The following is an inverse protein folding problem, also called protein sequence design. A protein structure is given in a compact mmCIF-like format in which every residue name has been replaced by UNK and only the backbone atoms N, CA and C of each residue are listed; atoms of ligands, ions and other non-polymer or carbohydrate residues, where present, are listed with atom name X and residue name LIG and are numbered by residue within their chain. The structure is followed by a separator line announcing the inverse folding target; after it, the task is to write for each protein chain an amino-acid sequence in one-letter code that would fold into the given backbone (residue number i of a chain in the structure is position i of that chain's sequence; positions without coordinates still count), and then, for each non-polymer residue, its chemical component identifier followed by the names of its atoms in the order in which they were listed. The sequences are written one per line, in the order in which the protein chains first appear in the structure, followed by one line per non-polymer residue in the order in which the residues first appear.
data_IF_818670240692
#
_entry.id   IF_818670240692
#
_cell.length_a   1.000
_cell.length_b   1.000
_cell.length_c   1.000
_cell.angle_alpha   90.00
_cell.angle_beta   90.00
_cell.angle_gamma   90.00
#
_symmetry.space_group_name_H-M   'P 1'
#
loop_
_entity.id
_entity.type
_entity.pdbx_description
1 polymer ?
2 non-polymer ?
3 non-polymer ?
4 non-polymer ?
5 non-polymer ?
6 water ?
#
# COMPACT_ATOMS: atom_id res chain seq x y z
N UNK A 9 -0.92 -31.11 23.43
CA UNK A 9 -0.47 -30.73 24.77
C UNK A 9 0.42 -29.46 24.84
N UNK A 10 1.47 -29.25 23.98
CA UNK A 10 2.26 -28.01 24.12
C UNK A 10 1.57 -26.76 23.57
N UNK A 11 0.49 -26.93 22.76
CA UNK A 11 -0.32 -25.88 22.12
C UNK A 11 -1.43 -25.30 23.02
N UNK A 12 -1.31 -25.49 24.34
CA UNK A 12 -2.24 -24.98 25.34
C UNK A 12 -1.96 -23.48 25.55
N UNK A 13 -0.67 -23.13 25.78
CA UNK A 13 -0.18 -21.77 26.01
C UNK A 13 0.22 -21.03 24.71
N UNK A 14 0.43 -21.78 23.60
CA UNK A 14 0.80 -21.25 22.28
C UNK A 14 -0.34 -20.35 21.76
N UNK A 15 -1.58 -20.83 21.84
CA UNK A 15 -2.78 -20.08 21.42
C UNK A 15 -3.12 -19.00 22.47
N UNK A 16 -2.72 -19.21 23.75
CA UNK A 16 -2.95 -18.27 24.86
C UNK A 16 -2.06 -17.03 24.77
N UNK A 17 -0.77 -17.19 24.36
CA UNK A 17 0.19 -16.08 24.19
C UNK A 17 -0.25 -15.18 23.02
N UNK A 18 -0.82 -15.80 21.96
CA UNK A 18 -1.39 -15.16 20.76
C UNK A 18 -2.57 -14.27 21.21
N UNK A 19 -3.41 -14.79 22.12
CA UNK A 19 -4.55 -14.10 22.72
C UNK A 19 -4.08 -12.91 23.57
N UNK A 20 -2.96 -13.11 24.32
CA UNK A 20 -2.35 -12.12 25.22
C UNK A 20 -1.82 -10.88 24.51
N UNK A 21 -1.30 -11.04 23.28
CA UNK A 21 -0.81 -9.90 22.49
C UNK A 21 -1.97 -9.11 21.89
N UNK A 22 -3.01 -9.82 21.40
CA UNK A 22 -4.23 -9.26 20.80
C UNK A 22 -5.02 -8.35 21.76
N UNK A 23 -5.02 -8.67 23.07
CA UNK A 23 -5.72 -7.86 24.07
C UNK A 23 -5.07 -6.48 24.29
N UNK A 24 -3.76 -6.39 24.02
CA UNK A 24 -2.97 -5.18 24.17
C UNK A 24 -2.70 -4.43 22.89
N UNK A 25 -2.28 -5.16 21.81
CA UNK A 25 -1.97 -4.58 20.50
C UNK A 25 -3.15 -3.83 19.91
N UNK A 26 -4.36 -4.41 20.00
CA UNK A 26 -5.59 -3.76 19.54
C UNK A 26 -6.00 -2.61 20.46
N UNK A 27 -5.66 -2.73 21.76
CA UNK A 27 -5.94 -1.73 22.80
C UNK A 27 -5.01 -0.51 22.60
N UNK A 28 -3.76 -0.77 22.14
CA UNK A 28 -2.71 0.21 21.85
C UNK A 28 -3.14 1.15 20.71
N UNK A 29 -3.76 0.57 19.65
CA UNK A 29 -4.29 1.28 18.47
C UNK A 29 -5.42 2.20 18.95
N UNK A 30 -6.32 1.68 19.81
CA UNK A 30 -7.45 2.41 20.39
C UNK A 30 -7.01 3.57 21.29
N UNK A 31 -5.87 3.43 21.99
CA UNK A 31 -5.33 4.49 22.85
C UNK A 31 -4.63 5.55 21.99
N UNK A 32 -3.85 5.09 20.98
CA UNK A 32 -3.08 5.93 20.04
C UNK A 32 -3.92 6.96 19.26
N UNK A 33 -5.20 6.64 18.95
CA UNK A 33 -6.11 7.53 18.22
C UNK A 33 -6.60 8.67 19.13
N UNK A 34 -7.03 8.33 20.35
CA UNK A 34 -7.53 9.33 21.31
C UNK A 34 -6.43 10.23 21.86
N UNK A 35 -5.20 9.69 22.05
CA UNK A 35 -4.05 10.40 22.61
C UNK A 35 -3.40 11.45 21.68
N UNK A 36 -3.21 11.11 20.39
CA UNK A 36 -2.59 11.97 19.39
C UNK A 36 -3.60 12.77 18.56
N UNK A 37 -3.34 14.07 18.38
CA UNK A 37 -4.17 14.96 17.57
C UNK A 37 -3.89 14.71 16.08
N UNK A 38 -2.64 14.26 15.76
CA UNK A 38 -2.15 13.95 14.41
C UNK A 38 -2.77 12.67 13.83
N UNK A 39 -3.37 11.83 14.70
CA UNK A 39 -4.03 10.58 14.34
C UNK A 39 -5.58 10.65 14.45
N UNK A 40 -6.16 11.89 14.47
CA UNK A 40 -7.59 12.17 14.52
C UNK A 40 -8.24 12.20 13.11
N UNK A 41 -7.60 11.50 12.15
CA UNK A 41 -8.02 11.40 10.74
C UNK A 41 -9.37 10.71 10.59
N UNK A 42 -10.19 11.21 9.64
CA UNK A 42 -11.52 10.69 9.29
C UNK A 42 -11.42 9.23 8.78
N UNK A 43 -10.41 8.95 7.95
CA UNK A 43 -10.13 7.62 7.43
C UNK A 43 -9.57 6.68 8.49
N UNK A 44 -9.17 7.23 9.65
CA UNK A 44 -8.65 6.46 10.80
C UNK A 44 -9.76 5.99 11.75
N UNK A 45 -11.00 6.46 11.56
CA UNK A 45 -12.18 6.05 12.32
C UNK A 45 -12.63 4.63 11.89
N UNK A 46 -12.29 4.25 10.63
CA UNK A 46 -12.54 2.95 10.01
C UNK A 46 -11.50 1.96 10.51
N UNK A 47 -10.34 2.48 10.97
CA UNK A 47 -9.23 1.69 11.52
C UNK A 47 -9.55 1.42 13.02
N UNK A 48 -10.34 2.33 13.63
CA UNK A 48 -10.81 2.24 15.03
C UNK A 48 -11.82 1.07 15.14
N UNK A 49 -12.89 1.09 14.33
CA UNK A 49 -13.95 0.08 14.27
C UNK A 49 -13.39 -1.34 14.02
N UNK A 50 -12.34 -1.44 13.18
CA UNK A 50 -11.66 -2.69 12.89
C UNK A 50 -10.86 -3.17 14.12
N UNK A 51 -10.25 -2.23 14.87
CA UNK A 51 -9.51 -2.57 16.10
C UNK A 51 -10.45 -2.93 17.28
N UNK A 52 -11.73 -2.47 17.23
CA UNK A 52 -12.79 -2.76 18.21
C UNK A 52 -13.22 -4.22 17.99
N UNK A 53 -13.65 -4.55 16.74
CA UNK A 53 -14.05 -5.89 16.32
C UNK A 53 -12.93 -6.87 16.63
N UNK A 54 -11.67 -6.48 16.38
CA UNK A 54 -10.50 -7.32 16.67
C UNK A 54 -10.12 -7.37 18.17
N UNK A 55 -10.67 -6.45 19.01
CA UNK A 55 -10.40 -6.52 20.45
C UNK A 55 -11.39 -7.50 21.09
N UNK A 56 -12.70 -7.41 20.72
CA UNK A 56 -13.75 -8.32 21.17
C UNK A 56 -13.26 -9.77 20.94
N UNK A 57 -12.66 -10.04 19.75
CA UNK A 57 -12.06 -11.31 19.38
C UNK A 57 -10.95 -11.74 20.35
N UNK A 58 -10.14 -10.79 20.81
CA UNK A 58 -9.05 -11.06 21.74
C UNK A 58 -9.46 -11.34 23.17
N UNK A 59 -10.41 -10.54 23.69
CA UNK A 59 -10.88 -10.61 25.08
C UNK A 59 -12.08 -11.55 25.34
N UNK A 60 -12.89 -11.81 24.33
CA UNK A 60 -14.08 -12.64 24.52
C UNK A 60 -14.09 -13.96 23.74
N UNK A 61 -13.73 -13.90 22.46
CA UNK A 61 -13.86 -15.04 21.56
C UNK A 61 -12.64 -15.91 21.82
N UNK A 62 -11.48 -15.29 21.91
CA UNK A 62 -10.22 -16.03 22.07
C UNK A 62 -10.07 -16.78 23.43
N UNK A 63 -10.29 -16.15 24.63
CA UNK A 63 -10.12 -16.91 25.89
C UNK A 63 -11.13 -18.05 26.08
N UNK A 64 -12.39 -17.84 25.64
CA UNK A 64 -13.48 -18.83 25.72
C UNK A 64 -13.26 -20.02 24.76
N UNK A 65 -12.49 -19.82 23.67
CA UNK A 65 -12.18 -20.89 22.73
C UNK A 65 -11.03 -21.76 23.23
N UNK A 66 -10.17 -21.23 24.13
CA UNK A 66 -9.04 -21.96 24.74
C UNK A 66 -9.59 -23.03 25.72
N UNK A 67 -10.67 -22.68 26.47
CA UNK A 67 -11.37 -23.54 27.44
C UNK A 67 -11.89 -24.82 26.80
N UNK A 68 -12.42 -24.73 25.56
CA UNK A 68 -12.94 -25.86 24.75
C UNK A 68 -11.84 -26.82 24.32
N UNK A 69 -10.58 -26.36 24.35
CA UNK A 69 -9.42 -27.17 23.99
C UNK A 69 -8.83 -27.85 25.23
N UNK A 70 -9.04 -27.23 26.42
CA UNK A 70 -8.60 -27.75 27.71
C UNK A 70 -9.67 -28.69 28.28
N UNK A 71 -10.94 -28.24 28.28
CA UNK A 71 -12.11 -28.98 28.77
C UNK A 71 -13.10 -29.16 27.60
N UNK A 72 -13.23 -30.41 27.09
CA UNK A 72 -14.10 -30.79 25.95
C UNK A 72 -15.52 -30.20 26.00
N UNK A 73 -16.14 -30.17 27.19
CA UNK A 73 -17.47 -29.59 27.42
C UNK A 73 -17.32 -28.17 27.95
N UNK A 74 -18.35 -27.34 27.71
CA UNK A 74 -18.36 -25.93 28.11
C UNK A 74 -18.79 -25.64 29.53
N UNK A 75 -17.94 -24.89 30.26
CA UNK A 75 -18.18 -24.44 31.64
C UNK A 75 -18.99 -23.12 31.60
N UNK A 76 -19.43 -22.74 30.38
CA UNK A 76 -20.17 -21.53 30.05
C UNK A 76 -21.66 -21.40 30.40
N UNK A 77 -22.45 -22.38 29.93
CA UNK A 77 -23.91 -22.39 30.08
C UNK A 77 -24.64 -21.48 29.12
N UNK A 78 -25.97 -21.67 28.96
CA UNK A 78 -26.84 -20.89 28.04
C UNK A 78 -26.56 -19.37 27.93
N UNK A 79 -26.42 -18.56 29.02
CA UNK A 79 -26.14 -17.12 28.83
C UNK A 79 -24.78 -16.79 28.19
N UNK A 80 -23.67 -17.34 28.74
CA UNK A 80 -22.29 -17.15 28.24
C UNK A 80 -22.09 -17.79 26.87
N UNK A 81 -22.65 -19.00 26.66
CA UNK A 81 -22.51 -19.76 25.42
C UNK A 81 -23.27 -19.18 24.24
N UNK A 82 -24.49 -18.63 24.45
CA UNK A 82 -25.25 -18.00 23.37
C UNK A 82 -24.62 -16.66 22.96
N UNK A 83 -24.00 -15.94 23.94
CA UNK A 83 -23.33 -14.65 23.69
C UNK A 83 -22.00 -14.84 22.98
N UNK A 84 -21.29 -15.94 23.27
CA UNK A 84 -20.03 -16.30 22.61
C UNK A 84 -20.33 -16.67 21.14
N UNK A 85 -21.51 -17.28 20.88
CA UNK A 85 -21.97 -17.64 19.54
C UNK A 85 -22.29 -16.36 18.75
N UNK A 86 -22.75 -15.31 19.45
CA UNK A 86 -23.06 -14.00 18.86
C UNK A 86 -21.78 -13.21 18.60
N UNK A 87 -20.93 -13.01 19.65
CA UNK A 87 -19.67 -12.26 19.59
C UNK A 87 -18.63 -12.78 18.61
N UNK A 88 -18.73 -14.05 18.19
CA UNK A 88 -17.83 -14.64 17.19
C UNK A 88 -18.35 -14.26 15.80
N UNK A 89 -19.67 -14.37 15.59
CA UNK A 89 -20.32 -14.04 14.32
C UNK A 89 -20.48 -12.53 14.08
N UNK A 90 -20.76 -11.75 15.13
CA UNK A 90 -20.93 -10.29 15.04
C UNK A 90 -19.58 -9.58 14.77
N UNK A 91 -18.52 -9.88 15.58
CA UNK A 91 -17.19 -9.29 15.44
C UNK A 91 -16.50 -9.60 14.12
N UNK A 92 -16.61 -10.85 13.62
CA UNK A 92 -16.02 -11.26 12.34
C UNK A 92 -16.72 -10.59 11.15
N UNK A 93 -18.04 -10.36 11.25
CA UNK A 93 -18.82 -9.67 10.23
C UNK A 93 -18.44 -8.18 10.28
N UNK A 94 -18.28 -7.64 11.51
CA UNK A 94 -17.88 -6.24 11.76
C UNK A 94 -16.51 -5.98 11.16
N UNK A 95 -15.61 -6.98 11.20
CA UNK A 95 -14.27 -6.91 10.63
C UNK A 95 -14.33 -6.78 9.12
N UNK A 96 -15.07 -7.65 8.41
CA UNK A 96 -15.22 -7.53 6.95
C UNK A 96 -15.95 -6.22 6.61
N UNK A 97 -16.91 -5.82 7.47
CA UNK A 97 -17.66 -4.59 7.24
C UNK A 97 -16.83 -3.31 7.42
N UNK A 98 -15.93 -3.27 8.43
CA UNK A 98 -14.99 -2.16 8.67
C UNK A 98 -14.06 -2.03 7.46
N UNK A 99 -13.55 -3.16 6.93
CA UNK A 99 -12.68 -3.20 5.75
C UNK A 99 -13.43 -2.70 4.51
N UNK A 100 -14.64 -3.23 4.23
CA UNK A 100 -15.49 -2.83 3.11
C UNK A 100 -15.93 -1.38 3.20
N UNK A 101 -16.20 -0.88 4.42
CA UNK A 101 -16.61 0.51 4.62
C UNK A 101 -15.39 1.47 4.48
N UNK A 102 -14.17 0.99 4.84
CA UNK A 102 -12.90 1.73 4.71
C UNK A 102 -12.52 1.87 3.23
N UNK A 103 -12.62 0.77 2.44
CA UNK A 103 -12.32 0.76 1.01
C UNK A 103 -13.26 1.66 0.22
N UNK A 104 -14.56 1.71 0.58
CA UNK A 104 -15.53 2.59 -0.10
C UNK A 104 -15.13 4.08 0.08
N UNK A 105 -14.63 4.44 1.29
CA UNK A 105 -14.15 5.78 1.61
C UNK A 105 -12.92 6.10 0.76
N UNK A 106 -11.85 5.34 0.90
CA UNK A 106 -10.63 5.60 0.12
C UNK A 106 -10.91 5.81 -1.37
N UNK A 107 -11.94 5.14 -1.87
CA UNK A 107 -12.32 5.17 -3.27
C UNK A 107 -12.91 6.52 -3.63
N UNK A 108 -13.87 7.00 -2.83
CA UNK A 108 -14.49 8.32 -3.03
C UNK A 108 -13.53 9.45 -2.66
N UNK A 109 -12.56 9.17 -1.74
CA UNK A 109 -11.52 10.09 -1.29
C UNK A 109 -10.54 10.32 -2.44
N UNK A 110 -10.28 9.25 -3.22
CA UNK A 110 -9.40 9.26 -4.39
C UNK A 110 -10.09 10.01 -5.54
N UNK A 111 -11.38 9.68 -5.81
CA UNK A 111 -12.20 10.25 -6.89
C UNK A 111 -12.51 11.74 -6.75
N UNK A 112 -13.03 12.16 -5.59
CA UNK A 112 -13.38 13.56 -5.35
C UNK A 112 -12.58 14.15 -4.16
N UNK A 113 -11.46 14.87 -4.44
CA UNK A 113 -10.69 15.48 -3.34
C UNK A 113 -11.51 16.54 -2.60
N UNK A 114 -12.33 17.31 -3.36
CA UNK A 114 -13.20 18.36 -2.81
C UNK A 114 -14.57 17.81 -2.37
N UNK A 115 -14.59 17.17 -1.20
CA UNK A 115 -15.80 16.61 -0.59
C UNK A 115 -16.11 17.48 0.65
N UNK A 116 -15.81 18.79 0.54
CA UNK A 116 -16.05 19.86 1.52
C UNK A 116 -17.57 20.06 1.72
N UNK A 117 -18.36 19.17 1.08
CA UNK A 117 -19.82 19.10 1.12
C UNK A 117 -20.28 18.25 2.33
N UNK A 118 -19.40 18.04 3.31
CA UNK A 118 -19.77 17.27 4.51
C UNK A 118 -19.74 15.74 4.39
N UNK A 119 -18.89 15.24 3.50
CA UNK A 119 -18.65 13.81 3.31
C UNK A 119 -17.40 13.14 3.89
N UNK A 120 -16.31 13.91 3.97
CA UNK A 120 -15.08 13.51 4.62
C UNK A 120 -15.04 14.24 5.96
N UNK A 121 -15.80 13.70 6.89
CA UNK A 121 -16.12 14.34 8.18
C UNK A 121 -16.73 13.27 9.12
N UNK A 122 -16.73 13.55 10.45
CA UNK A 122 -17.25 12.68 11.50
C UNK A 122 -18.73 12.34 11.28
N UNK A 123 -19.55 13.34 10.85
CA UNK A 123 -20.99 13.18 10.58
C UNK A 123 -21.33 12.17 9.48
N UNK A 124 -20.37 11.88 8.58
CA UNK A 124 -20.53 10.90 7.49
C UNK A 124 -19.74 9.61 7.77
N UNK A 125 -18.63 9.71 8.54
CA UNK A 125 -17.79 8.57 8.91
C UNK A 125 -18.49 7.76 10.02
N UNK A 126 -18.88 8.43 11.13
CA UNK A 126 -19.56 7.81 12.28
C UNK A 126 -20.99 7.32 11.95
N UNK A 127 -21.59 7.82 10.86
CA UNK A 127 -22.91 7.40 10.38
C UNK A 127 -22.78 6.06 9.67
N UNK A 128 -21.65 5.83 8.96
CA UNK A 128 -21.36 4.59 8.24
C UNK A 128 -20.64 3.54 9.09
N UNK A 129 -20.11 3.93 10.24
CA UNK A 129 -19.46 2.98 11.16
C UNK A 129 -20.41 2.46 12.24
N UNK A 130 -21.60 3.06 12.30
CA UNK A 130 -22.65 2.74 13.27
C UNK A 130 -23.63 1.83 12.51
N UNK A 131 -23.95 2.21 11.27
CA UNK A 131 -24.83 1.47 10.36
C UNK A 131 -24.25 0.13 9.95
N UNK A 132 -22.90 0.02 9.94
CA UNK A 132 -22.16 -1.21 9.63
C UNK A 132 -22.33 -2.22 10.77
N UNK A 133 -22.37 -1.73 12.04
CA UNK A 133 -22.57 -2.58 13.21
C UNK A 133 -24.03 -3.06 13.36
N UNK A 134 -24.96 -2.42 12.61
CA UNK A 134 -26.38 -2.78 12.58
C UNK A 134 -26.55 -4.03 11.73
N UNK A 135 -25.84 -4.12 10.59
CA UNK A 135 -25.87 -5.29 9.72
C UNK A 135 -25.10 -6.49 10.30
N UNK A 136 -24.19 -6.22 11.27
CA UNK A 136 -23.38 -7.21 11.95
C UNK A 136 -24.09 -7.78 13.17
N UNK A 137 -24.78 -6.92 13.95
CA UNK A 137 -25.53 -7.34 15.13
C UNK A 137 -26.81 -8.12 14.82
N UNK A 138 -27.18 -8.22 13.52
CA UNK A 138 -28.32 -8.98 13.04
C UNK A 138 -28.10 -10.48 13.25
N UNK A 139 -26.84 -10.89 13.51
CA UNK A 139 -26.42 -12.27 13.76
C UNK A 139 -26.99 -12.84 15.05
N UNK A 140 -27.29 -11.98 16.04
CA UNK A 140 -27.88 -12.34 17.34
C UNK A 140 -29.31 -12.91 17.15
N UNK A 141 -30.03 -12.48 16.08
CA UNK A 141 -31.36 -12.96 15.72
C UNK A 141 -31.33 -14.48 15.36
N UNK A 142 -30.66 -14.97 14.28
CA UNK A 142 -30.64 -16.44 14.03
C UNK A 142 -29.91 -17.29 15.07
N UNK A 143 -29.31 -16.66 16.11
CA UNK A 143 -28.64 -17.37 17.22
C UNK A 143 -29.71 -17.93 18.17
N UNK A 144 -30.84 -17.20 18.34
CA UNK A 144 -31.98 -17.60 19.17
C UNK A 144 -33.19 -18.15 18.37
N UNK A 145 -33.05 -18.22 17.04
CA UNK A 145 -34.08 -18.67 16.12
C UNK A 145 -34.04 -20.13 15.71
N UNK A 146 -34.80 -20.97 16.43
CA UNK A 146 -34.96 -22.39 16.18
C UNK A 146 -36.36 -22.66 15.58
N UNK A 147 -37.22 -21.62 15.53
CA UNK A 147 -38.59 -21.63 15.00
C UNK A 147 -38.69 -22.10 13.54
N UNK A 148 -37.67 -21.77 12.72
CA UNK A 148 -37.58 -22.11 11.30
C UNK A 148 -37.36 -23.62 11.01
N UNK A 156 -26.28 -32.03 18.83
CA UNK A 156 -25.03 -31.59 19.43
C UNK A 156 -23.80 -32.25 18.76
N UNK A 157 -22.68 -31.49 18.66
CA UNK A 157 -21.40 -31.95 18.07
C UNK A 157 -20.15 -31.58 18.91
N UNK A 158 -18.93 -31.86 18.37
CA UNK A 158 -17.66 -31.62 19.08
C UNK A 158 -16.77 -30.49 18.52
N UNK A 159 -17.30 -29.62 17.64
CA UNK A 159 -16.54 -28.50 17.08
C UNK A 159 -16.50 -27.25 17.97
N UNK A 160 -17.68 -26.76 18.41
CA UNK A 160 -17.81 -25.58 19.29
C UNK A 160 -19.06 -25.63 20.20
N UNK A 161 -19.65 -24.45 20.54
CA UNK A 161 -20.84 -24.29 21.37
C UNK A 161 -22.10 -24.81 20.65
N UNK A 162 -22.02 -24.92 19.30
CA UNK A 162 -23.04 -25.34 18.34
C UNK A 162 -23.91 -24.18 17.91
N UNK A 163 -23.89 -23.87 16.61
CA UNK A 163 -24.52 -22.67 16.07
C UNK A 163 -26.04 -22.74 15.84
N UNK A 164 -26.70 -23.76 16.37
CA UNK A 164 -28.17 -23.87 16.26
C UNK A 164 -28.64 -24.28 14.83
N UNK A 165 -27.83 -23.99 13.80
CA UNK A 165 -28.10 -24.32 12.40
C UNK A 165 -26.96 -25.05 11.67
N UNK A 166 -25.98 -25.58 12.45
CA UNK A 166 -24.82 -26.35 11.97
C UNK A 166 -25.16 -27.48 11.00
N UNK A 167 -26.38 -28.04 11.13
CA UNK A 167 -26.94 -29.10 10.29
C UNK A 167 -27.53 -28.52 8.99
N UNK A 168 -27.98 -27.24 9.03
CA UNK A 168 -28.59 -26.55 7.89
C UNK A 168 -27.45 -26.14 6.94
N UNK A 169 -27.27 -26.86 5.82
CA UNK A 169 -26.23 -26.54 4.85
C UNK A 169 -26.68 -25.56 3.77
N UNK A 170 -28.00 -25.29 3.66
CA UNK A 170 -28.48 -24.30 2.69
C UNK A 170 -28.32 -22.87 3.24
N UNK A 171 -28.48 -22.70 4.57
CA UNK A 171 -28.33 -21.42 5.26
C UNK A 171 -26.84 -21.12 5.48
N UNK A 172 -26.04 -22.18 5.78
CA UNK A 172 -24.59 -22.08 5.99
C UNK A 172 -23.87 -21.54 4.75
N UNK A 173 -24.36 -21.88 3.54
CA UNK A 173 -23.78 -21.42 2.27
C UNK A 173 -24.27 -20.04 1.86
N UNK A 174 -25.49 -19.67 2.28
CA UNK A 174 -26.08 -18.37 1.98
C UNK A 174 -25.43 -17.26 2.82
N UNK A 175 -25.04 -17.57 4.08
CA UNK A 175 -24.35 -16.62 4.96
C UNK A 175 -22.86 -16.56 4.61
N UNK A 176 -22.33 -17.62 3.95
CA UNK A 176 -20.95 -17.70 3.49
C UNK A 176 -20.74 -16.68 2.38
N UNK A 177 -21.72 -16.52 1.47
CA UNK A 177 -21.64 -15.57 0.38
C UNK A 177 -22.01 -14.16 0.85
N UNK A 178 -23.22 -13.98 1.42
CA UNK A 178 -23.74 -12.69 1.92
C UNK A 178 -22.75 -11.96 2.86
N UNK A 179 -22.11 -12.69 3.78
CA UNK A 179 -21.16 -12.11 4.74
C UNK A 179 -19.66 -12.18 4.35
N UNK A 180 -19.29 -12.95 3.31
CA UNK A 180 -17.89 -13.06 2.89
C UNK A 180 -17.68 -12.98 1.38
N UNK A 181 -18.19 -13.97 0.59
CA UNK A 181 -17.99 -14.02 -0.86
C UNK A 181 -18.50 -12.79 -1.64
N UNK A 182 -19.64 -12.22 -1.20
CA UNK A 182 -20.22 -11.01 -1.80
C UNK A 182 -19.36 -9.78 -1.44
N UNK A 183 -19.10 -9.43 -0.14
CA UNK A 183 -18.23 -8.27 0.13
C UNK A 183 -16.82 -8.42 -0.46
N UNK A 184 -16.12 -9.58 -0.26
CA UNK A 184 -14.77 -9.80 -0.82
C UNK A 184 -14.63 -9.60 -2.32
N UNK A 185 -15.70 -9.83 -3.10
CA UNK A 185 -15.67 -9.63 -4.54
C UNK A 185 -15.87 -8.14 -4.90
N UNK A 186 -16.82 -7.47 -4.22
CA UNK A 186 -17.13 -6.04 -4.41
C UNK A 186 -15.98 -5.18 -3.88
N UNK A 187 -15.35 -5.63 -2.79
CA UNK A 187 -14.21 -4.98 -2.15
C UNK A 187 -13.04 -4.98 -3.11
N UNK A 188 -12.77 -6.16 -3.75
CA UNK A 188 -11.72 -6.36 -4.75
C UNK A 188 -11.98 -5.48 -5.98
N UNK A 189 -13.24 -5.46 -6.49
CA UNK A 189 -13.71 -4.66 -7.64
C UNK A 189 -13.41 -3.18 -7.44
N UNK A 190 -13.68 -2.65 -6.23
CA UNK A 190 -13.44 -1.26 -5.86
C UNK A 190 -11.95 -0.96 -5.72
N UNK A 191 -11.19 -1.91 -5.13
CA UNK A 191 -9.73 -1.77 -4.95
C UNK A 191 -8.99 -1.80 -6.28
N UNK A 192 -9.44 -2.66 -7.22
CA UNK A 192 -8.91 -2.78 -8.58
C UNK A 192 -9.13 -1.46 -9.33
N UNK A 193 -10.08 -0.63 -8.85
CA UNK A 193 -10.37 0.70 -9.37
C UNK A 193 -9.47 1.75 -8.69
N UNK A 194 -9.22 1.61 -7.35
CA UNK A 194 -8.34 2.48 -6.57
C UNK A 194 -6.91 2.35 -7.12
N UNK A 195 -6.44 1.09 -7.31
CA UNK A 195 -5.12 0.75 -7.85
C UNK A 195 -4.92 1.22 -9.30
N UNK A 196 -6.03 1.46 -10.05
CA UNK A 196 -6.01 1.95 -11.43
C UNK A 196 -5.93 3.47 -11.50
N UNK A 197 -6.22 4.16 -10.37
CA UNK A 197 -6.21 5.63 -10.26
C UNK A 197 -4.83 6.19 -9.90
N UNK A 198 -4.06 5.47 -9.07
CA UNK A 198 -2.73 5.90 -8.60
C UNK A 198 -1.63 4.91 -9.08
N UNK A 199 -1.66 4.56 -10.36
CA UNK A 199 -0.69 3.60 -10.92
C UNK A 199 0.12 4.05 -12.17
N UNK A 200 1.25 4.68 -11.85
CA UNK A 200 2.31 5.10 -12.75
C UNK A 200 3.63 4.51 -12.26
N UNK A 201 4.18 5.15 -11.21
CA UNK A 201 5.49 4.84 -10.57
C UNK A 201 6.68 5.06 -11.45
N UNK A 202 6.50 6.06 -12.26
CA UNK A 202 7.62 6.66 -12.98
C UNK A 202 8.70 5.72 -13.50
N UNK A 203 9.65 6.33 -14.20
CA UNK A 203 10.76 5.68 -14.77
C UNK A 203 11.60 6.83 -15.11
N UNK A 204 12.67 6.59 -15.81
CA UNK A 204 13.71 7.56 -16.13
C UNK A 204 13.21 8.49 -17.23
N UNK A 205 12.47 7.97 -18.24
CA UNK A 205 11.96 8.82 -19.32
C UNK A 205 10.97 9.82 -18.76
N UNK A 206 10.11 9.36 -17.85
CA UNK A 206 9.12 10.18 -17.20
C UNK A 206 9.78 11.21 -16.32
N UNK A 207 10.88 10.83 -15.62
CA UNK A 207 11.73 11.67 -14.75
C UNK A 207 12.34 12.85 -15.57
N UNK A 208 13.07 12.54 -16.66
CA UNK A 208 13.68 13.57 -17.50
C UNK A 208 12.67 14.35 -18.36
N UNK A 209 11.43 13.84 -18.49
CA UNK A 209 10.36 14.55 -19.17
C UNK A 209 9.97 15.67 -18.21
N UNK A 210 9.78 15.37 -16.89
CA UNK A 210 9.47 16.35 -15.84
C UNK A 210 10.57 17.45 -15.82
N UNK A 211 11.86 17.03 -15.84
CA UNK A 211 12.99 17.94 -15.72
C UNK A 211 13.42 18.73 -16.95
N UNK A 212 13.44 18.11 -18.13
CA UNK A 212 13.88 18.75 -19.37
C UNK A 212 12.74 19.14 -20.32
N UNK A 213 11.63 18.44 -20.25
CA UNK A 213 10.51 18.69 -21.14
C UNK A 213 10.62 17.97 -22.48
N UNK A 214 9.46 17.59 -23.05
CA UNK A 214 9.39 16.88 -24.33
C UNK A 214 8.93 17.78 -25.47
N UNK A 215 9.86 18.18 -26.35
CA UNK A 215 9.57 18.96 -27.56
C UNK A 215 9.24 18.04 -28.77
N UNK A 216 8.08 18.21 -29.42
CA UNK A 216 7.75 17.37 -30.58
C UNK A 216 8.04 18.00 -31.96
N UNK A 217 8.51 19.27 -31.96
CA UNK A 217 8.90 20.06 -33.13
C UNK A 217 10.28 20.71 -32.85
N UNK A 218 11.23 20.70 -33.84
CA UNK A 218 12.59 21.28 -33.70
C UNK A 218 12.48 22.71 -33.22
N UNK A 219 13.18 23.02 -32.11
CA UNK A 219 13.25 24.35 -31.55
C UNK A 219 14.66 24.89 -31.80
N UNK A 220 14.78 26.13 -32.31
CA UNK A 220 16.08 26.81 -32.50
C UNK A 220 16.22 27.83 -31.38
N UNK A 221 17.23 27.67 -30.51
CA UNK A 221 17.40 28.59 -29.40
C UNK A 221 18.04 29.96 -29.79
N UNK A 222 18.38 30.79 -28.78
CA UNK A 222 18.97 32.12 -29.01
C UNK A 222 20.37 32.10 -29.58
N UNK A 223 21.16 31.06 -29.31
CA UNK A 223 22.51 30.97 -29.88
C UNK A 223 22.56 30.06 -31.14
N UNK A 224 21.38 29.80 -31.69
CA UNK A 224 21.18 29.01 -32.91
C UNK A 224 21.37 27.52 -32.73
N UNK A 225 20.79 26.96 -31.68
CA UNK A 225 20.90 25.53 -31.41
C UNK A 225 19.55 24.83 -31.57
N UNK A 226 19.54 23.70 -32.30
CA UNK A 226 18.36 22.90 -32.63
C UNK A 226 18.12 21.71 -31.66
N UNK A 227 17.06 21.82 -30.86
CA UNK A 227 16.67 20.85 -29.84
C UNK A 227 15.36 20.25 -30.26
N UNK A 228 15.20 18.94 -30.00
CA UNK A 228 13.99 18.15 -30.21
C UNK A 228 13.97 17.08 -29.12
N UNK A 229 12.77 16.64 -28.73
CA UNK A 229 12.59 15.61 -27.73
C UNK A 229 12.87 16.06 -26.32
N UNK A 230 13.49 15.17 -25.52
CA UNK A 230 13.92 15.39 -24.13
C UNK A 230 15.34 15.95 -24.26
N UNK A 231 15.42 17.20 -24.72
CA UNK A 231 16.66 17.94 -24.90
C UNK A 231 17.70 17.24 -25.72
N UNK A 232 17.30 16.65 -26.86
CA UNK A 232 18.27 16.01 -27.73
C UNK A 232 18.74 17.10 -28.62
N UNK A 233 20.01 17.44 -28.51
CA UNK A 233 20.62 18.50 -29.33
C UNK A 233 20.96 17.90 -30.68
N UNK A 234 20.84 18.67 -31.72
CA UNK A 234 21.15 18.14 -33.04
C UNK A 234 22.47 18.74 -33.44
N UNK A 235 23.54 18.06 -32.99
CA UNK A 235 24.97 18.41 -33.15
C UNK A 235 25.37 18.67 -34.59
N UNK A 236 26.10 19.79 -34.79
CA UNK A 236 26.62 20.24 -36.08
C UNK A 236 25.58 20.55 -37.15
N UNK A 237 24.60 21.37 -36.75
CA UNK A 237 23.51 21.80 -37.61
C UNK A 237 23.49 23.29 -37.79
N UNK A 238 24.32 23.83 -38.72
CA UNK A 238 24.32 25.28 -38.95
C UNK A 238 22.93 25.86 -39.19
N UNK A 239 22.19 25.33 -40.20
CA UNK A 239 20.85 25.75 -40.59
C UNK A 239 19.76 24.83 -40.07
N UNK A 240 18.47 25.22 -40.18
CA UNK A 240 17.37 24.35 -39.79
C UNK A 240 17.32 23.14 -40.72
N UNK A 241 17.61 23.33 -42.03
CA UNK A 241 17.61 22.21 -42.96
C UNK A 241 18.67 21.17 -42.68
N UNK A 242 19.80 21.57 -42.03
CA UNK A 242 20.87 20.64 -41.65
C UNK A 242 20.38 19.82 -40.45
N UNK A 243 19.73 20.50 -39.48
CA UNK A 243 19.11 19.93 -38.28
C UNK A 243 17.97 18.97 -38.66
N UNK A 244 17.17 19.35 -39.69
CA UNK A 244 16.07 18.52 -40.20
C UNK A 244 16.66 17.27 -40.82
N UNK A 245 17.73 17.41 -41.63
CA UNK A 245 18.39 16.26 -42.27
C UNK A 245 19.11 15.30 -41.31
N UNK A 246 19.55 15.79 -40.15
CA UNK A 246 20.23 14.95 -39.19
C UNK A 246 19.17 14.14 -38.45
N UNK A 247 18.06 14.82 -38.07
CA UNK A 247 16.90 14.27 -37.36
C UNK A 247 16.25 13.17 -38.21
N UNK A 248 16.08 13.43 -39.52
CA UNK A 248 15.50 12.52 -40.50
C UNK A 248 16.33 11.24 -40.62
N UNK A 249 17.69 11.36 -40.48
CA UNK A 249 18.63 10.25 -40.47
C UNK A 249 18.43 9.44 -39.17
N UNK A 250 18.36 10.12 -38.01
CA UNK A 250 18.15 9.50 -36.69
C UNK A 250 16.83 8.72 -36.58
N UNK A 251 15.71 9.38 -36.88
CA UNK A 251 14.38 8.80 -36.76
C UNK A 251 14.10 7.75 -37.83
N UNK A 252 14.60 7.98 -39.04
CA UNK A 252 14.43 7.08 -40.17
C UNK A 252 13.19 7.35 -41.00
N UNK A 253 12.84 8.64 -41.18
CA UNK A 253 11.72 9.10 -42.01
C UNK A 253 11.83 10.58 -42.35
N UNK A 254 10.89 11.11 -43.16
CA UNK A 254 10.84 12.53 -43.51
C UNK A 254 9.95 13.28 -42.52
N UNK A 255 10.51 13.59 -41.35
CA UNK A 255 9.84 14.21 -40.20
C UNK A 255 9.37 15.61 -40.40
N UNK A 256 10.14 16.42 -41.11
CA UNK A 256 9.80 17.83 -41.29
C UNK A 256 9.91 18.60 -39.99
N UNK A 257 10.84 18.19 -39.13
CA UNK A 257 11.04 18.82 -37.83
C UNK A 257 9.99 18.40 -36.82
N UNK A 258 9.08 17.50 -37.19
CA UNK A 258 8.03 17.06 -36.27
C UNK A 258 8.08 15.57 -36.03
N UNK A 259 8.36 15.21 -34.77
CA UNK A 259 8.41 13.84 -34.28
C UNK A 259 7.22 13.59 -33.35
N UNK A 260 7.02 12.32 -32.90
CA UNK A 260 5.93 11.85 -32.02
C UNK A 260 6.53 11.43 -30.67
N UNK A 261 5.70 11.24 -29.61
CA UNK A 261 6.21 10.84 -28.27
C UNK A 261 7.08 9.60 -28.32
N UNK A 262 6.60 8.58 -29.06
CA UNK A 262 7.25 7.28 -29.20
C UNK A 262 8.61 7.37 -29.90
N UNK A 263 8.75 8.36 -30.83
CA UNK A 263 10.00 8.63 -31.55
C UNK A 263 10.92 9.33 -30.56
N UNK A 264 10.41 10.36 -29.85
CA UNK A 264 11.13 11.09 -28.81
C UNK A 264 11.65 10.13 -27.76
N UNK A 265 10.89 9.06 -27.43
CA UNK A 265 11.30 8.05 -26.46
C UNK A 265 12.40 7.14 -27.05
N UNK A 266 12.30 6.78 -28.36
CA UNK A 266 13.30 5.96 -29.06
C UNK A 266 14.65 6.68 -28.99
N UNK A 267 14.64 7.96 -29.39
CA UNK A 267 15.79 8.88 -29.37
C UNK A 267 16.29 9.02 -27.94
N UNK A 268 15.37 9.12 -26.94
CA UNK A 268 15.76 9.29 -25.55
C UNK A 268 16.56 8.08 -25.16
N UNK A 269 15.96 6.87 -25.30
CA UNK A 269 16.60 5.58 -25.02
C UNK A 269 18.02 5.50 -25.60
N UNK A 270 18.29 6.11 -26.77
CA UNK A 270 19.62 6.12 -27.35
C UNK A 270 20.53 6.94 -26.47
N UNK A 271 20.16 8.20 -26.21
CA UNK A 271 20.89 9.16 -25.35
C UNK A 271 21.20 8.60 -23.95
N UNK A 272 20.34 7.74 -23.39
CA UNK A 272 20.53 7.10 -22.08
C UNK A 272 21.66 6.05 -22.11
N UNK A 273 21.67 5.19 -23.15
CA UNK A 273 22.70 4.19 -23.36
C UNK A 273 24.00 4.99 -23.56
N UNK A 274 23.96 6.00 -24.45
CA UNK A 274 25.09 6.90 -24.69
C UNK A 274 25.62 7.52 -23.37
N UNK A 275 24.72 7.82 -22.40
CA UNK A 275 25.10 8.43 -21.12
C UNK A 275 25.69 7.40 -20.19
N UNK A 276 25.08 6.18 -20.07
CA UNK A 276 25.64 5.12 -19.23
C UNK A 276 27.03 4.67 -19.75
N UNK A 277 27.18 4.46 -21.10
CA UNK A 277 28.47 4.13 -21.72
C UNK A 277 29.53 5.15 -21.30
N UNK A 278 29.21 6.43 -21.44
CA UNK A 278 30.09 7.52 -21.05
C UNK A 278 30.40 7.56 -19.56
N UNK A 279 29.42 7.17 -18.70
CA UNK A 279 29.60 7.17 -17.24
C UNK A 279 30.65 6.13 -16.94
N UNK A 280 30.48 4.91 -17.50
CA UNK A 280 31.40 3.78 -17.27
C UNK A 280 32.82 4.01 -17.83
N UNK A 281 32.95 4.80 -18.93
CA UNK A 281 34.26 5.19 -19.50
C UNK A 281 34.95 6.21 -18.56
N UNK A 282 34.25 6.59 -17.46
CA UNK A 282 34.74 7.58 -16.50
C UNK A 282 35.27 6.96 -15.22
N UNK A 283 36.49 7.38 -14.86
CA UNK A 283 37.21 6.90 -13.69
C UNK A 283 36.58 7.28 -12.35
N UNK A 284 36.16 8.53 -12.20
CA UNK A 284 35.52 8.99 -10.97
C UNK A 284 34.06 8.52 -10.89
N UNK A 285 33.45 8.25 -12.04
CA UNK A 285 32.05 7.87 -12.10
C UNK A 285 31.80 6.38 -11.90
N UNK A 286 32.41 5.56 -12.75
CA UNK A 286 32.15 4.10 -12.72
C UNK A 286 31.92 3.51 -11.29
N UNK A 287 32.78 3.77 -10.25
CA UNK A 287 32.50 3.21 -8.91
C UNK A 287 31.21 3.66 -8.20
N UNK A 288 30.74 4.90 -8.46
CA UNK A 288 29.52 5.40 -7.79
C UNK A 288 28.29 4.76 -8.41
N UNK A 289 28.16 4.90 -9.74
CA UNK A 289 27.07 4.33 -10.54
C UNK A 289 26.86 2.86 -10.13
N UNK A 290 27.95 2.02 -10.23
CA UNK A 290 27.96 0.59 -9.89
C UNK A 290 27.37 0.30 -8.53
N UNK A 291 27.75 1.08 -7.51
CA UNK A 291 27.24 0.90 -6.15
C UNK A 291 25.74 1.21 -6.05
N UNK A 292 25.25 2.16 -6.89
CA UNK A 292 23.89 2.70 -6.87
C UNK A 292 22.84 1.78 -7.43
N UNK A 293 21.67 1.78 -6.76
CA UNK A 293 20.49 1.05 -7.16
C UNK A 293 19.81 1.65 -8.41
N UNK A 294 18.74 0.98 -8.88
CA UNK A 294 17.89 1.33 -10.02
C UNK A 294 17.48 2.80 -10.08
N UNK A 295 16.82 3.30 -9.04
CA UNK A 295 16.35 4.68 -9.02
C UNK A 295 17.50 5.68 -8.82
N UNK A 296 18.45 5.33 -7.96
CA UNK A 296 19.56 6.22 -7.64
C UNK A 296 20.48 6.41 -8.83
N UNK A 297 20.55 5.41 -9.76
CA UNK A 297 21.33 5.50 -11.00
C UNK A 297 20.67 6.55 -11.91
N UNK A 298 19.31 6.55 -11.94
CA UNK A 298 18.51 7.49 -12.74
C UNK A 298 18.84 8.92 -12.34
N UNK A 299 18.82 9.23 -10.99
CA UNK A 299 19.21 10.52 -10.44
C UNK A 299 20.62 10.92 -10.89
N UNK A 300 21.56 9.94 -10.99
CA UNK A 300 22.91 10.23 -11.48
C UNK A 300 22.92 10.49 -13.00
N UNK A 301 22.26 9.62 -13.80
CA UNK A 301 22.10 9.81 -15.27
C UNK A 301 21.51 11.23 -15.55
N UNK A 302 20.45 11.59 -14.78
CA UNK A 302 19.78 12.88 -14.83
C UNK A 302 20.82 14.04 -14.70
N UNK A 303 21.77 13.93 -13.74
CA UNK A 303 22.78 14.95 -13.53
C UNK A 303 23.66 14.98 -14.75
N UNK A 304 24.15 13.80 -15.20
CA UNK A 304 24.98 13.66 -16.41
C UNK A 304 24.33 14.36 -17.64
N UNK A 305 22.99 14.14 -17.81
CA UNK A 305 22.15 14.76 -18.84
C UNK A 305 22.15 16.31 -18.76
N UNK A 306 22.25 16.91 -17.55
CA UNK A 306 22.29 18.36 -17.36
C UNK A 306 23.69 19.00 -17.36
N UNK A 307 24.68 18.37 -16.73
CA UNK A 307 26.02 18.96 -16.62
C UNK A 307 27.14 18.24 -17.40
N UNK A 308 26.96 16.96 -17.68
CA UNK A 308 27.94 16.15 -18.41
C UNK A 308 28.81 15.31 -17.49
N UNK A 309 29.39 14.20 -18.03
CA UNK A 309 30.33 13.30 -17.34
C UNK A 309 31.36 14.09 -16.51
N UNK A 310 32.08 15.03 -17.16
CA UNK A 310 33.10 15.87 -16.54
C UNK A 310 32.57 16.74 -15.38
N UNK A 311 31.45 17.42 -15.60
CA UNK A 311 30.81 18.27 -14.61
C UNK A 311 30.36 17.51 -13.39
N UNK A 312 29.70 16.35 -13.61
CA UNK A 312 29.21 15.46 -12.55
C UNK A 312 30.37 14.90 -11.77
N UNK A 313 31.45 14.39 -12.45
CA UNK A 313 32.68 13.82 -11.84
C UNK A 313 33.54 14.81 -11.03
N UNK A 314 33.11 16.08 -10.97
CA UNK A 314 33.75 17.13 -10.20
C UNK A 314 32.81 17.39 -9.03
N UNK A 315 32.21 16.31 -8.52
CA UNK A 315 31.34 16.32 -7.35
C UNK A 315 31.92 15.30 -6.39
N UNK A 316 33.17 15.51 -6.06
CA UNK A 316 34.05 14.56 -5.34
C UNK A 316 33.46 14.12 -3.99
N UNK A 317 33.26 15.05 -3.04
CA UNK A 317 32.73 14.70 -1.72
C UNK A 317 31.38 13.99 -1.77
N UNK A 318 30.35 14.63 -2.40
CA UNK A 318 29.02 14.05 -2.52
C UNK A 318 29.03 12.63 -3.12
N UNK A 319 29.77 12.43 -4.25
CA UNK A 319 29.91 11.15 -4.94
C UNK A 319 30.42 10.07 -4.02
N UNK A 320 31.31 10.47 -3.07
CA UNK A 320 31.87 9.56 -2.06
C UNK A 320 30.79 9.20 -1.05
N UNK A 321 30.03 10.19 -0.57
CA UNK A 321 28.93 9.91 0.35
C UNK A 321 27.90 8.95 -0.27
N UNK A 322 27.69 9.07 -1.58
CA UNK A 322 26.73 8.24 -2.29
C UNK A 322 27.25 6.82 -2.31
N UNK A 323 28.50 6.62 -2.80
CA UNK A 323 29.26 5.34 -2.85
C UNK A 323 29.22 4.66 -1.48
N UNK A 324 29.48 5.45 -0.40
CA UNK A 324 29.49 5.08 1.03
C UNK A 324 28.09 4.91 1.66
N UNK A 325 27.01 5.12 0.87
CA UNK A 325 25.59 4.97 1.26
C UNK A 325 25.13 5.85 2.44
N UNK A 326 25.72 7.05 2.46
CA UNK A 326 25.35 8.12 3.37
C UNK A 326 24.48 9.09 2.57
N UNK A 327 23.18 8.82 2.62
CA UNK A 327 22.16 9.45 1.78
C UNK A 327 21.82 10.82 2.33
N UNK A 328 21.69 10.98 3.64
CA UNK A 328 21.37 12.28 4.21
C UNK A 328 22.58 13.25 4.16
N UNK A 329 23.79 12.71 4.42
CA UNK A 329 25.03 13.47 4.32
C UNK A 329 25.12 14.00 2.90
N UNK A 330 24.92 13.14 1.87
CA UNK A 330 24.98 13.57 0.46
C UNK A 330 23.89 14.58 0.13
N UNK A 331 22.63 14.33 0.56
CA UNK A 331 21.51 15.25 0.33
C UNK A 331 21.74 16.63 0.95
N UNK A 332 22.53 16.70 2.04
CA UNK A 332 22.83 18.01 2.64
C UNK A 332 23.94 18.67 1.85
N UNK A 333 24.94 17.89 1.47
CA UNK A 333 26.10 18.38 0.74
C UNK A 333 25.71 18.92 -0.64
N UNK A 334 25.01 18.10 -1.42
CA UNK A 334 24.53 18.48 -2.75
C UNK A 334 23.65 19.78 -2.70
N UNK A 335 22.85 19.93 -1.62
CA UNK A 335 22.01 21.11 -1.43
C UNK A 335 22.84 22.39 -1.25
N UNK A 336 24.16 22.26 -0.92
CA UNK A 336 25.09 23.41 -0.72
C UNK A 336 25.81 23.79 -2.03
N UNK A 337 25.71 22.93 -3.07
CA UNK A 337 26.37 23.12 -4.36
C UNK A 337 25.89 24.32 -5.12
N UNK A 338 26.71 24.77 -6.09
CA UNK A 338 26.41 25.90 -6.97
C UNK A 338 25.29 25.48 -7.90
N UNK A 339 25.26 24.17 -8.25
CA UNK A 339 24.27 23.56 -9.10
C UNK A 339 22.91 23.77 -8.47
N UNK A 340 22.82 23.51 -7.16
CA UNK A 340 21.60 23.72 -6.42
C UNK A 340 21.18 25.19 -6.40
N UNK A 341 22.13 26.12 -6.28
CA UNK A 341 21.82 27.54 -6.28
C UNK A 341 21.26 28.00 -7.64
N UNK A 342 21.78 27.43 -8.75
CA UNK A 342 21.37 27.78 -10.12
C UNK A 342 20.05 27.15 -10.59
N UNK A 343 19.89 25.83 -10.48
CA UNK A 343 18.63 25.16 -10.84
C UNK A 343 18.22 24.57 -9.47
N UNK A 344 17.28 25.21 -8.78
CA UNK A 344 16.90 24.76 -7.42
C UNK A 344 15.83 23.67 -7.42
N UNK A 345 14.84 23.81 -8.30
CA UNK A 345 13.70 22.89 -8.37
C UNK A 345 14.10 21.55 -8.95
N UNK A 346 15.01 21.52 -9.95
CA UNK A 346 15.50 20.24 -10.49
C UNK A 346 16.43 19.61 -9.46
N UNK A 347 17.39 20.41 -8.92
CA UNK A 347 18.34 19.93 -7.92
C UNK A 347 17.62 19.34 -6.71
N UNK A 348 16.55 19.99 -6.21
CA UNK A 348 15.75 19.45 -5.11
C UNK A 348 15.16 18.09 -5.49
N UNK A 349 14.46 17.98 -6.69
CA UNK A 349 13.87 16.72 -7.15
C UNK A 349 14.92 15.61 -7.25
N UNK A 350 16.11 15.92 -7.82
CA UNK A 350 17.23 14.97 -7.95
C UNK A 350 17.81 14.59 -6.58
N UNK A 351 18.16 15.58 -5.74
CA UNK A 351 18.65 15.39 -4.37
C UNK A 351 17.68 14.52 -3.51
N UNK A 352 16.34 14.79 -3.59
CA UNK A 352 15.31 14.01 -2.90
C UNK A 352 15.37 12.55 -3.36
N UNK A 353 15.59 12.34 -4.65
CA UNK A 353 15.68 11.02 -5.24
C UNK A 353 16.93 10.28 -4.71
N UNK A 354 18.08 10.99 -4.51
CA UNK A 354 19.32 10.38 -3.98
C UNK A 354 19.13 10.07 -2.51
N UNK A 355 18.44 10.97 -1.78
CA UNK A 355 18.17 10.83 -0.37
C UNK A 355 17.35 9.54 -0.09
N UNK A 356 16.12 9.46 -0.63
CA UNK A 356 15.14 8.39 -0.43
C UNK A 356 15.29 7.13 -1.26
N UNK A 357 15.84 7.21 -2.44
CA UNK A 357 15.90 6.06 -3.34
C UNK A 357 14.55 5.64 -3.92
N UNK A 358 13.59 6.60 -3.98
CA UNK A 358 12.21 6.44 -4.47
C UNK A 358 11.91 7.47 -5.56
N UNK A 359 10.79 7.29 -6.29
CA UNK A 359 10.35 8.24 -7.32
C UNK A 359 9.43 9.35 -6.78
N UNK A 360 9.33 9.49 -5.45
CA UNK A 360 8.49 10.48 -4.76
C UNK A 360 8.44 11.90 -5.37
N UNK A 361 9.62 12.46 -5.68
CA UNK A 361 9.78 13.80 -6.24
C UNK A 361 9.09 13.97 -7.60
N UNK A 362 8.98 12.87 -8.35
CA UNK A 362 8.39 12.79 -9.68
C UNK A 362 6.97 12.18 -9.66
N UNK A 363 6.33 12.12 -8.50
CA UNK A 363 4.97 11.58 -8.42
C UNK A 363 4.05 12.52 -7.68
N UNK A 364 2.75 12.46 -8.03
CA UNK A 364 1.68 13.23 -7.41
C UNK A 364 0.76 12.29 -6.62
N UNK A 365 -0.10 12.86 -5.74
CA UNK A 365 -1.05 12.15 -4.86
C UNK A 365 -0.29 11.15 -4.00
N UNK A 366 0.87 11.54 -3.45
CA UNK A 366 1.65 10.59 -2.66
C UNK A 366 0.95 10.11 -1.36
N UNK A 367 0.03 10.95 -0.80
CA UNK A 367 -0.74 10.61 0.40
C UNK A 367 -1.77 9.53 0.12
N UNK A 368 -2.43 9.57 -1.06
CA UNK A 368 -3.39 8.55 -1.53
C UNK A 368 -2.62 7.26 -1.84
N UNK A 369 -1.51 7.39 -2.60
CA UNK A 369 -0.57 6.34 -3.00
C UNK A 369 -0.17 5.53 -1.76
N UNK A 370 0.29 6.24 -0.70
CA UNK A 370 0.69 5.65 0.57
C UNK A 370 -0.49 4.90 1.21
N UNK A 371 -1.65 5.59 1.37
CA UNK A 371 -2.89 5.06 1.94
C UNK A 371 -3.47 3.85 1.18
N UNK A 372 -3.23 3.76 -0.15
CA UNK A 372 -3.66 2.66 -1.01
C UNK A 372 -2.87 1.38 -0.73
N UNK A 373 -1.54 1.52 -0.50
CA UNK A 373 -0.66 0.40 -0.16
C UNK A 373 -1.11 -0.17 1.19
N UNK A 374 -1.44 0.72 2.15
CA UNK A 374 -1.93 0.34 3.48
C UNK A 374 -3.24 -0.43 3.37
N UNK A 375 -4.22 0.08 2.56
CA UNK A 375 -5.51 -0.59 2.34
C UNK A 375 -5.30 -1.98 1.74
N UNK A 376 -4.43 -2.06 0.73
CA UNK A 376 -4.05 -3.31 0.08
C UNK A 376 -3.44 -4.32 1.04
N UNK A 377 -2.59 -3.83 1.97
CA UNK A 377 -1.94 -4.65 2.99
C UNK A 377 -3.02 -5.22 3.91
N UNK A 378 -3.97 -4.37 4.38
CA UNK A 378 -5.11 -4.75 5.23
C UNK A 378 -5.96 -5.83 4.55
N UNK A 379 -6.40 -5.58 3.29
CA UNK A 379 -7.17 -6.51 2.47
C UNK A 379 -6.39 -7.79 2.22
N UNK A 380 -5.07 -7.70 1.98
CA UNK A 380 -4.20 -8.85 1.75
C UNK A 380 -4.12 -9.77 2.96
N UNK A 381 -4.24 -9.20 4.18
CA UNK A 381 -4.20 -9.97 5.43
C UNK A 381 -5.50 -10.73 5.64
N UNK A 382 -6.64 -10.02 5.52
CA UNK A 382 -8.00 -10.55 5.71
C UNK A 382 -8.41 -11.66 4.73
N UNK A 383 -7.81 -11.69 3.53
CA UNK A 383 -8.11 -12.75 2.56
C UNK A 383 -7.15 -13.93 2.81
N UNK A 384 -5.92 -13.63 3.27
CA UNK A 384 -4.87 -14.60 3.61
C UNK A 384 -5.25 -15.40 4.86
N UNK A 385 -6.00 -14.78 5.78
CA UNK A 385 -6.41 -15.35 7.06
C UNK A 385 -7.75 -16.10 7.07
N UNK A 386 -8.74 -15.61 6.30
CA UNK A 386 -10.08 -16.16 6.27
C UNK A 386 -10.44 -17.06 5.09
N UNK A 387 -9.85 -16.81 3.93
CA UNK A 387 -10.06 -17.63 2.75
C UNK A 387 -10.00 -19.14 3.05
N UNK A 388 -8.86 -19.60 3.57
CA UNK A 388 -8.71 -21.05 3.78
C UNK A 388 -9.88 -21.68 4.55
N UNK A 389 -10.43 -20.95 5.55
CA UNK A 389 -11.58 -21.37 6.37
C UNK A 389 -12.88 -21.38 5.56
N UNK A 390 -13.09 -20.35 4.72
CA UNK A 390 -14.29 -20.24 3.87
C UNK A 390 -14.27 -21.21 2.72
N UNK A 391 -13.07 -21.61 2.25
CA UNK A 391 -12.93 -22.61 1.20
C UNK A 391 -13.04 -24.03 1.82
N UNK A 392 -12.90 -24.12 3.17
CA UNK A 392 -13.05 -25.34 3.98
C UNK A 392 -14.54 -25.55 4.29
N UNK A 393 -15.33 -24.46 4.23
CA UNK A 393 -16.77 -24.42 4.40
C UNK A 393 -17.41 -24.89 3.11
N UNK A 394 -16.75 -24.59 1.97
CA UNK A 394 -17.13 -25.00 0.61
C UNK A 394 -16.94 -26.53 0.49
N UNK A 395 -15.99 -27.09 1.28
CA UNK A 395 -15.73 -28.52 1.35
C UNK A 395 -16.65 -29.42 2.15
N UNK A 396 -17.00 -29.00 3.39
CA UNK A 396 -17.91 -29.65 4.38
C UNK A 396 -19.35 -29.67 3.90
N UNK A 397 -19.81 -28.58 3.23
CA UNK A 397 -21.17 -28.38 2.70
C UNK A 397 -21.75 -29.61 2.00
N UNK A 398 -21.00 -30.23 1.10
CA UNK A 398 -21.49 -31.44 0.40
C UNK A 398 -20.83 -32.76 0.82
N UNK A 399 -19.70 -32.70 1.54
CA UNK A 399 -18.96 -33.91 1.91
C UNK A 399 -19.46 -34.64 3.18
N UNK A 400 -19.81 -33.88 4.20
CA UNK A 400 -20.30 -34.44 5.44
C UNK A 400 -19.17 -34.67 6.46
N UNK A 401 -18.07 -33.96 6.27
CA UNK A 401 -16.93 -34.07 7.16
C UNK A 401 -15.76 -34.81 6.52
N UNK A 402 -15.31 -34.31 5.37
CA UNK A 402 -14.19 -34.93 4.66
C UNK A 402 -12.80 -34.96 5.32
N UNK A 403 -12.63 -34.18 6.38
CA UNK A 403 -11.37 -34.07 7.12
C UNK A 403 -11.58 -33.89 8.62
N UNK A 404 -10.50 -34.13 9.39
CA UNK A 404 -10.44 -34.05 10.85
C UNK A 404 -10.70 -32.64 11.37
N UNK A 405 -10.89 -32.53 12.70
CA UNK A 405 -11.09 -31.25 13.39
C UNK A 405 -9.75 -30.77 13.97
N UNK A 406 -8.63 -31.39 13.52
CA UNK A 406 -7.26 -31.02 13.93
C UNK A 406 -6.75 -29.85 13.07
N UNK A 407 -7.21 -29.77 11.81
CA UNK A 407 -6.90 -28.70 10.87
C UNK A 407 -8.02 -27.63 10.84
N UNK A 408 -9.29 -28.08 11.05
CA UNK A 408 -10.47 -27.22 11.14
C UNK A 408 -10.34 -26.26 12.32
N UNK A 409 -9.62 -26.70 13.38
CA UNK A 409 -9.33 -25.91 14.57
C UNK A 409 -8.29 -24.83 14.25
N UNK A 410 -7.47 -25.07 13.20
CA UNK A 410 -6.44 -24.11 12.80
C UNK A 410 -6.95 -23.03 11.85
N UNK A 411 -7.90 -23.37 10.94
CA UNK A 411 -8.48 -22.40 10.00
C UNK A 411 -9.36 -21.37 10.72
N UNK A 412 -9.91 -21.73 11.91
CA UNK A 412 -10.68 -20.81 12.74
C UNK A 412 -9.72 -19.92 13.54
N UNK A 413 -8.54 -20.46 13.91
CA UNK A 413 -7.49 -19.74 14.63
C UNK A 413 -6.65 -18.87 13.72
N UNK A 414 -6.60 -19.21 12.41
CA UNK A 414 -5.91 -18.42 11.39
C UNK A 414 -6.68 -17.13 11.14
N UNK A 415 -8.00 -17.21 11.26
CA UNK A 415 -8.91 -16.07 11.16
C UNK A 415 -8.76 -15.20 12.40
N UNK A 416 -8.44 -15.83 13.55
CA UNK A 416 -8.19 -15.15 14.82
C UNK A 416 -6.77 -14.54 14.78
N UNK A 417 -5.92 -15.01 13.84
CA UNK A 417 -4.55 -14.52 13.61
C UNK A 417 -4.61 -13.11 12.97
N UNK A 418 -5.63 -12.86 12.10
CA UNK A 418 -5.88 -11.56 11.45
C UNK A 418 -6.14 -10.49 12.51
N UNK A 419 -6.80 -10.86 13.62
CA UNK A 419 -7.12 -10.00 14.75
C UNK A 419 -5.84 -9.58 15.49
N UNK A 420 -4.81 -10.42 15.44
CA UNK A 420 -3.50 -10.20 16.05
C UNK A 420 -2.58 -9.50 15.03
N UNK A 421 -2.78 -9.80 13.72
CA UNK A 421 -1.99 -9.30 12.60
C UNK A 421 -2.26 -7.86 12.19
N UNK A 422 -3.53 -7.42 12.17
CA UNK A 422 -3.90 -6.03 11.79
C UNK A 422 -3.24 -4.92 12.62
N UNK A 423 -3.18 -4.99 13.99
CA UNK A 423 -2.48 -3.92 14.75
C UNK A 423 -0.98 -3.77 14.41
N UNK A 424 -0.39 -4.83 13.84
CA UNK A 424 1.00 -4.92 13.40
C UNK A 424 1.16 -4.29 12.00
N UNK A 425 0.08 -4.29 11.17
CA UNK A 425 0.09 -3.75 9.80
C UNK A 425 0.19 -2.23 9.76
N UNK A 426 -0.64 -1.52 10.56
CA UNK A 426 -0.69 -0.04 10.63
C UNK A 426 0.66 0.71 10.68
N UNK A 427 1.63 0.39 11.58
CA UNK A 427 2.91 1.13 11.56
C UNK A 427 3.82 0.88 10.33
N UNK A 428 3.77 -0.35 9.75
CA UNK A 428 4.58 -0.76 8.59
C UNK A 428 4.31 0.11 7.36
N UNK A 429 3.05 0.56 7.18
CA UNK A 429 2.62 1.36 6.04
C UNK A 429 2.41 2.83 6.40
N UNK A 430 1.81 3.11 7.57
CA UNK A 430 1.55 4.48 8.01
C UNK A 430 2.72 5.04 8.85
N UNK A 431 3.18 6.25 8.48
CA UNK A 431 4.28 6.98 9.11
C UNK A 431 3.91 7.51 10.50
N UNK A 432 2.76 8.23 10.62
CA UNK A 432 2.23 8.81 11.85
C UNK A 432 2.01 7.77 12.95
N UNK A 433 1.65 6.54 12.56
CA UNK A 433 1.43 5.41 13.47
C UNK A 433 2.77 4.85 13.95
N UNK A 434 3.74 4.70 13.03
CA UNK A 434 5.10 4.18 13.26
C UNK A 434 5.85 4.91 14.39
N UNK A 435 5.71 6.25 14.44
CA UNK A 435 6.34 7.14 15.43
C UNK A 435 5.57 7.14 16.77
N UNK A 436 4.22 7.14 16.72
CA UNK A 436 3.33 7.13 17.90
C UNK A 436 3.46 5.79 18.65
N UNK A 437 3.69 4.68 17.90
CA UNK A 437 3.88 3.33 18.46
C UNK A 437 5.26 3.21 19.10
N UNK A 438 6.29 3.87 18.51
CA UNK A 438 7.66 3.89 19.00
C UNK A 438 7.76 4.76 20.27
N UNK A 439 7.15 5.96 20.25
CA UNK A 439 7.16 6.92 21.36
C UNK A 439 6.43 6.43 22.62
N UNK A 440 5.35 5.63 22.44
CA UNK A 440 4.56 5.07 23.55
C UNK A 440 5.26 3.86 24.22
N UNK A 441 6.08 3.11 23.46
CA UNK A 441 6.83 1.95 23.95
C UNK A 441 7.99 2.39 24.85
N UNK A 442 8.67 3.49 24.47
CA UNK A 442 9.77 4.08 25.22
C UNK A 442 9.27 5.19 26.17
N UNK A 443 7.96 5.10 26.50
CA UNK A 443 7.16 5.94 27.41
C UNK A 443 7.34 7.45 27.22
X LIG B 1 -14.34 -18.02 13.65
X LIG B 1 -15.76 -18.40 13.68
X LIG B 1 -15.89 -19.74 14.27
X LIG B 1 -16.33 -18.39 12.32
X LIG B 1 -17.42 -17.34 12.19
X LIG B 1 -16.91 -16.19 11.36
X LIG B 1 -17.38 -15.88 10.13
X LIG B 1 -18.49 -16.65 9.47
X LIG B 1 -18.32 -17.97 9.04
X LIG B 1 -19.36 -18.62 8.39
X LIG B 1 -20.58 -17.95 8.16
X LIG B 1 -20.73 -16.63 8.58
X LIG B 1 -19.67 -15.98 9.23
X LIG B 1 -19.80 -14.55 9.70
X LIG B 1 -19.01 -13.70 8.88
X LIG B 1 -17.62 -13.72 8.81
X LIG B 1 -17.03 -12.68 8.10
X LIG B 1 -15.65 -12.61 7.96
X LIG B 1 -14.84 -13.60 8.52
X LIG B 1 -15.43 -14.64 9.22
X LIG B 1 -16.82 -14.71 9.38
X LIG C 1 -16.15 -19.77 13.87
X LIG C 1 -16.00 -18.36 13.48
X LIG C 1 -20.21 -15.11 8.37
X LIG C 1 -14.57 -18.00 13.54
X LIG C 1 -16.52 -18.17 12.12
X LIG C 1 -17.72 -17.22 12.13
X LIG C 1 -17.40 -16.02 11.26
X LIG C 1 -17.80 -15.85 9.99
X LIG C 1 -17.37 -14.61 9.27
X LIG C 1 -16.03 -14.36 8.99
X LIG C 1 -15.67 -13.19 8.31
X LIG C 1 -16.66 -12.29 7.91
X LIG C 1 -18.00 -12.54 8.20
X LIG C 1 -18.35 -13.71 8.88
X LIG C 1 -19.79 -14.03 9.20
X LIG C 1 -19.76 -16.41 8.46
X LIG C 1 -18.66 -16.82 9.23
X LIG C 1 -20.50 -17.34 7.73
X LIG C 1 -20.14 -18.69 7.73
X LIG C 1 -19.04 -19.11 8.47
X LIG C 1 -18.29 -18.17 9.20
X LIG D 1 -18.19 -24.01 12.34
X LIG D 1 -17.63 -24.93 11.18
X LIG D 1 -19.74 -24.25 12.53
X LIG D 1 -17.43 -24.35 13.70
X LIG D 1 -17.96 -22.51 11.94
X LIG E 1 30.06 1.76 -28.93
X LIG E 1 30.64 1.22 -30.29
X LIG E 1 28.64 1.11 -28.66
X LIG E 1 31.05 1.31 -27.76
X LIG E 1 29.90 3.34 -28.96
X LIG F 1 14.80 25.40 -12.01
X LIG F 1 15.31 24.95 -13.46
X LIG F 1 13.21 25.47 -11.92
X LIG F 1 15.31 24.30 -11.01
X LIG F 1 15.24 26.88 -11.67
X LIG G 1 10.83 17.81 -48.61
X LIG G 1 3.09 20.10 -39.53
X LIG G 1 9.49 17.41 -47.97
X LIG G 1 9.16 18.28 -46.75
X LIG G 1 8.59 17.47 -45.58
X LIG G 1 7.33 16.70 -45.99
X LIG G 1 6.56 16.16 -44.80
X LIG G 1 5.53 17.14 -44.26
X LIG G 1 4.09 18.29 -41.10
X LIG G 1 5.15 16.82 -42.82
X LIG G 1 4.09 19.76 -40.62
X LIG G 1 4.96 15.68 -42.40
X LIG G 1 3.15 21.51 -39.26
X LIG G 1 5.41 20.19 -40.24
X LIG G 1 5.09 17.98 -42.08
#
# INVERSE_FOLDING_TARGET
TTMASPQLMPLVVVLSTICLVTVGLNLLVLYAVRSERKLHTVGNLYIVSLSVADLIVGAVVMPMNILYLLMSKWSLGRPLCLFWLSMDYVASTASIFSVFILCIDRYRSVQQPLRYLKYRTKTRASATILGAWFLSFLWVIPILGWNHFMQQTSVRREDKCETDFYDVTWFKVMTAIINFYLPTLLMLWFYAKIYKAVRQHCNIFEMLRIDEGLRLKIYKDTEGYYTIGIGHLLTKSPSLNAAKSELDKAIGRNTNGVITKDEAEKLFNQDVDAAVRGILRNAKLKPVYDSLDAVRRAALINMVFQMGETGVAGFTNSLRMLQQKRWDEAAVNLAKSRWYNQTPNRAKRVITTFRTGTWDAYLHMNRERKAAKQLGFIMAAFILCWIPYFIFFMVIAFCKNCCNEHLHMFTIWLGYINSTLNPLIYPLCNENFKKTFKRILHIRSGENLYFQ
5EH C01 N02 C03 C04 C05 C06 C07 C08 C09 C10 C11 C12 C13 C14 O15 C16 C17 C18 C19 C20 C21
D7V C1 N1 O1 C2 C3 C4 C5 C6 C7 C8 C9 C10 C11 C12 C13 C14 C15 C16 C17 C18 C19
PO4 P O1 O2 O3 O4
PO4 P O1 O2 O3 O4
PO4 P O1 O2 O3 O4
OLC C8 C24 C7 C6 C5 C4 C3 C2 C21 C1 C22 O19 O25 O23 O20
#
